data_IF_787343637326
#
_entry.id   IF_787343637326
#
_cell.length_a   1.000
_cell.length_b   1.000
_cell.length_c   1.000
_cell.angle_alpha   90.00
_cell.angle_beta   90.00
_cell.angle_gamma   90.00
#
_symmetry.space_group_name_H-M   'P 1'
#
loop_
_entity.id
_entity.type
_entity.pdbx_description
1 polymer ?
#
# COMPACT_ATOMS: atom_id res chain seq x y z
N UNK A 1 21.12 14.22 26.66
CA UNK A 1 20.20 13.83 25.80
C UNK A 1 19.42 13.08 26.61
N UNK A 2 18.11 13.49 27.59
CA UNK A 2 17.59 12.63 28.42
C UNK A 2 17.49 11.10 27.90
N UNK A 3 17.42 10.04 28.25
CA UNK A 3 17.18 8.84 27.95
C UNK A 3 15.60 8.48 28.12
N UNK A 4 14.69 9.51 28.64
CA UNK A 4 13.35 9.15 29.02
C UNK A 4 12.61 9.98 28.07
N UNK A 5 13.25 11.15 27.33
CA UNK A 5 12.75 11.46 26.26
C UNK A 5 13.28 10.47 24.63
N UNK A 6 13.92 9.88 24.62
CA UNK A 6 14.20 9.02 23.97
C UNK A 6 13.11 7.60 23.77
N UNK A 7 12.86 7.39 24.93
CA UNK A 7 11.84 6.12 25.67
C UNK A 7 10.73 6.43 25.07
N UNK A 8 9.77 7.88 25.29
CA UNK A 8 8.38 8.36 24.85
C UNK A 8 9.07 8.41 23.63
N UNK A 9 9.89 9.16 22.62
CA UNK A 9 9.18 9.33 21.14
C UNK A 9 9.59 7.92 20.40
N UNK A 10 10.31 6.82 20.97
CA UNK A 10 9.89 5.32 20.36
C UNK A 10 8.60 4.89 20.06
N UNK A 11 8.30 4.98 21.74
CA UNK A 11 6.86 4.44 21.57
C UNK A 11 5.61 5.39 21.38
N UNK A 12 5.94 6.39 20.72
CA UNK A 12 5.31 7.26 20.33
C UNK A 12 5.03 6.89 18.40
N UNK A 13 6.34 6.90 17.82
CA UNK A 13 6.55 6.32 16.38
C UNK A 13 5.99 4.71 16.11
N UNK A 14 6.24 4.09 17.14
CA UNK A 14 5.51 2.93 17.27
C UNK A 14 3.93 2.85 17.32
N UNK A 15 3.65 3.91 17.78
CA UNK A 15 2.20 3.40 17.81
C UNK A 15 1.20 4.50 16.72
N UNK A 16 1.38 4.61 16.08
CA UNK A 16 1.29 5.40 14.53
C UNK A 16 0.98 3.95 13.81
N UNK A 17 0.07 3.28 13.29
CA UNK A 17 0.01 2.77 12.00
C UNK A 17 0.66 3.08 10.83
N UNK A 18 1.55 2.22 10.36
CA UNK A 18 1.97 2.65 8.98
C UNK A 18 1.43 2.33 8.03
N UNK A 19 0.84 3.28 6.85
CA UNK A 19 -0.01 3.64 6.08
C UNK A 19 0.88 3.18 4.76
N UNK A 20 0.76 2.30 3.68
CA UNK A 20 1.71 1.50 2.43
C UNK A 20 0.46 1.88 1.46
N UNK A 21 1.00 2.55 0.50
CA UNK A 21 0.54 2.68 -0.76
C UNK A 21 1.16 1.65 -1.82
N UNK A 22 0.22 0.89 -2.31
CA UNK A 22 0.99 -0.40 -3.49
C UNK A 22 0.03 0.47 -4.63
N UNK A 23 1.21 -0.21 -6.21
CA UNK A 23 1.15 0.38 -7.29
C UNK A 23 0.71 -0.83 -8.10
N UNK A 24 -0.45 -0.93 -8.53
CA UNK A 24 -0.90 -1.91 -9.15
C UNK A 24 -0.94 -1.62 -10.96
N UNK A 25 -0.11 -2.72 -11.26
CA UNK A 25 -0.14 -2.38 -13.29
C UNK A 25 -0.74 -2.71 -13.36
N UNK A 26 -2.26 -2.27 -14.29
CA UNK A 26 -3.52 -2.98 -14.65
C UNK A 26 -2.99 -3.60 -15.94
N UNK A 27 -3.85 -4.82 -16.17
CA UNK A 27 -3.43 -5.82 -16.95
C UNK A 27 -2.65 -6.89 -16.73
N UNK A 28 -1.78 -6.32 -15.86
CA UNK A 28 -0.43 -7.41 -15.03
C UNK A 28 -0.07 -7.41 -16.26
N UNK A 29 0.95 -8.35 -17.02
CA UNK A 29 1.64 -8.47 -17.97
C UNK A 29 1.21 -7.81 -19.54
N UNK A 30 -0.32 -8.45 -19.28
CA UNK A 30 -0.94 -8.01 -20.68
C UNK A 30 -1.15 -6.37 -20.72
N UNK A 31 -0.67 -5.60 -19.76
CA UNK A 31 -0.53 -4.01 -19.58
C UNK A 31 -2.22 -3.38 -19.94
N UNK A 32 -2.76 -2.06 -20.40
CA UNK A 32 -3.97 -1.84 -20.59
C UNK A 32 -4.01 -1.45 -22.44
N UNK A 33 -4.42 -2.97 -22.51
CA UNK A 33 -5.25 -3.06 -23.93
C UNK A 33 -6.52 -3.94 -24.35
N UNK A 34 -7.12 -4.24 -25.62
CA UNK A 34 -8.84 -4.64 -25.46
C UNK A 34 -7.95 -6.26 -25.58
N UNK A 35 -9.11 -6.80 -25.19
CA UNK A 35 -9.02 -8.25 -25.10
C UNK A 35 -9.19 -9.13 -23.56
N UNK A 36 -7.54 -8.69 -22.62
CA UNK A 36 -7.34 -8.83 -21.35
C UNK A 36 -8.85 -9.09 -20.42
N UNK A 37 -8.93 -9.99 -19.37
CA UNK A 37 -10.37 -10.16 -18.99
C UNK A 37 -9.81 -9.26 -17.79
N UNK A 38 -10.25 -7.93 -17.31
CA UNK A 38 -9.99 -7.04 -16.15
C UNK A 38 -11.14 -7.08 -14.20
N UNK A 39 -11.84 -8.25 -14.98
CA UNK A 39 -12.53 -8.71 -14.16
C UNK A 39 -11.92 -9.90 -13.28
N UNK A 40 -11.05 -10.57 -13.86
CA UNK A 40 -9.71 -11.75 -13.17
C UNK A 40 -9.00 -10.92 -13.15
N UNK A 41 -8.33 -9.44 -13.73
CA UNK A 41 -7.19 -9.46 -13.49
C UNK A 41 -7.50 -8.58 -11.89
N UNK A 42 -8.70 -7.88 -11.54
CA UNK A 42 -9.10 -7.49 -10.29
C UNK A 42 -9.58 -8.64 -9.32
N UNK A 43 -9.34 -9.57 -9.66
CA UNK A 43 -10.17 -10.91 -8.54
C UNK A 43 -8.65 -11.13 -7.50
N UNK A 44 -9.33 -11.01 -6.13
CA UNK A 44 -8.17 -11.12 -5.11
C UNK A 44 -7.50 -9.83 -4.85
N UNK A 45 -7.45 -8.78 -5.55
CA UNK A 45 -7.21 -7.71 -5.03
C UNK A 45 -7.47 -7.20 -4.25
N UNK A 46 -6.83 -5.78 -2.93
CA UNK A 46 -7.97 -5.55 -2.45
C UNK A 46 -7.13 -4.10 -2.34
N UNK A 47 -8.01 -2.57 -3.01
CA UNK A 47 -7.64 -1.33 -3.41
C UNK A 47 -8.02 -0.82 -2.03
N UNK A 48 -6.97 -0.02 -1.67
CA UNK A 48 -7.32 0.70 -0.55
C UNK A 48 -6.83 2.41 -0.60
N UNK A 49 -7.18 3.48 -0.09
CA UNK A 49 -7.31 4.84 -0.14
C UNK A 49 -5.63 4.58 -0.49
N UNK A 50 -4.95 5.71 -1.25
CA UNK A 50 -3.76 5.80 -1.62
C UNK A 50 -3.05 4.90 -2.83
N UNK A 51 -3.55 4.03 -2.81
CA UNK A 51 -2.70 2.96 -4.16
C UNK A 51 -2.84 3.50 -5.48
N UNK A 52 -2.24 3.58 -5.86
CA UNK A 52 -2.05 3.53 -7.83
C UNK A 52 -2.07 2.18 -8.34
N UNK A 53 -2.45 3.02 -10.14
CA UNK A 53 -2.80 1.90 -10.86
C UNK A 53 -2.18 2.44 -12.41
#
# INVERSE_FOLDING_TARGET
MNTSIVGSFLVLLLAFPSVFATDFTVGDANGWTQGPDYTAWTSGKTFKVGDNL
#
